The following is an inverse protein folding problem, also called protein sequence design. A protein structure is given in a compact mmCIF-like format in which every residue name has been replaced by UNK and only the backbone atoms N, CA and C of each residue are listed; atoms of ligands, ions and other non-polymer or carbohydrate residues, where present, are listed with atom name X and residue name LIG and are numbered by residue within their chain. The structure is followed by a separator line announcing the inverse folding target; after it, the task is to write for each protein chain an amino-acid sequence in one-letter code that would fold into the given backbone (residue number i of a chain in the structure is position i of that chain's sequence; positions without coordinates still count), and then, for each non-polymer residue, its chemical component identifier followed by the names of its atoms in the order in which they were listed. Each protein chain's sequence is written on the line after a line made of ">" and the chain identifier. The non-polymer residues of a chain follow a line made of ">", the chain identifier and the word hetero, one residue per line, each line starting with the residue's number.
data_IF_555023472839
#
_entry.id   IF_555023472839
#
_cell.length_a   1.000
_cell.length_b   1.000
_cell.length_c   1.000
_cell.angle_alpha   90.00
_cell.angle_beta   90.00
_cell.angle_gamma   90.00
#
_symmetry.space_group_name_H-M   'P 1'
#
loop_
_entity.id
_entity.type
_entity.pdbx_description
1 polymer ?
#
# COMPACT_ATOMS: atom_id res chain seq x y z
N UNK A 1 6.77 -45.46 11.37
CA UNK A 1 5.95 -44.60 11.72
C UNK A 1 4.60 -44.85 11.44
N UNK A 2 3.99 -44.39 13.42
CA UNK A 2 2.29 -44.98 13.61
C UNK A 2 1.61 -43.77 13.08
N UNK A 3 0.14 -44.40 12.70
CA UNK A 3 -0.67 -43.77 12.39
C UNK A 3 -1.08 -42.47 13.27
N UNK A 4 -0.61 -42.18 14.53
CA UNK A 4 -0.55 -41.30 15.87
C UNK A 4 0.40 -40.20 14.85
N UNK A 5 1.16 -40.43 14.48
CA UNK A 5 2.49 -39.57 13.89
C UNK A 5 2.56 -38.83 12.63
N UNK A 6 1.29 -39.54 11.53
CA UNK A 6 0.62 -39.09 10.43
C UNK A 6 -0.31 -37.94 10.99
N UNK A 7 -0.99 -38.35 12.07
CA UNK A 7 -2.52 -37.63 12.30
C UNK A 7 -1.64 -36.23 12.99
N UNK A 8 -0.49 -36.56 13.62
CA UNK A 8 0.15 -35.22 14.54
C UNK A 8 0.93 -34.29 13.49
N UNK A 9 1.19 -34.90 12.09
CA UNK A 9 1.60 -33.77 11.31
C UNK A 9 0.56 -33.29 10.72
N UNK A 10 -0.09 -33.85 9.71
CA UNK A 10 -1.34 -33.53 9.45
C UNK A 10 -2.12 -32.23 9.77
N UNK A 11 -2.46 -32.47 11.75
CA UNK A 11 -2.71 -31.27 12.41
C UNK A 11 -2.10 -29.90 12.58
N UNK A 12 -0.47 -30.07 12.24
CA UNK A 12 0.56 -28.96 12.71
C UNK A 12 -0.06 -28.34 11.08
N UNK A 13 0.24 -29.23 9.76
CA UNK A 13 0.09 -28.54 8.77
C UNK A 13 -1.56 -27.64 8.33
N UNK A 14 -2.44 -28.17 8.99
CA UNK A 14 -3.45 -27.80 9.04
C UNK A 14 -3.61 -26.25 9.55
N UNK A 15 -3.22 -26.33 11.02
CA UNK A 15 -2.49 -25.10 12.10
C UNK A 15 -1.84 -24.06 10.95
N UNK A 16 -1.18 -24.57 10.44
CA UNK A 16 -0.20 -23.44 9.77
C UNK A 16 -0.31 -23.17 8.85
N UNK A 17 -1.35 -23.59 7.46
CA UNK A 17 -2.31 -23.24 7.07
C UNK A 17 -3.26 -22.09 7.63
N UNK A 18 -3.60 -22.53 8.25
CA UNK A 18 -5.11 -21.63 8.96
C UNK A 18 -3.98 -20.03 9.55
N UNK A 19 -2.83 -20.59 10.07
CA UNK A 19 -2.73 -19.22 10.55
C UNK A 19 -1.87 -18.11 9.46
N UNK A 20 -1.38 -18.70 8.39
CA UNK A 20 -1.28 -17.84 7.19
C UNK A 20 -2.21 -17.37 6.66
N UNK A 21 -3.44 -18.18 6.33
CA UNK A 21 -5.25 -17.35 6.00
C UNK A 21 -5.37 -16.45 6.90
N UNK A 22 -4.96 -16.18 8.08
CA UNK A 22 -5.47 -14.89 9.03
C UNK A 22 -4.52 -14.38 9.63
N UNK A 23 -3.52 -14.09 9.06
CA UNK A 23 -2.15 -13.18 9.14
C UNK A 23 -2.28 -12.73 7.34
N UNK A 24 -2.40 -13.21 6.38
CA UNK A 24 -2.97 -12.40 4.84
C UNK A 24 -3.95 -12.08 5.13
N UNK A 25 -5.32 -11.89 5.91
CA UNK A 25 -5.90 -11.73 6.08
C UNK A 25 -5.99 -10.41 6.54
N UNK A 26 -5.60 -10.92 7.90
CA UNK A 26 -5.40 -9.28 8.81
C UNK A 26 -4.30 -8.52 7.92
N UNK A 27 -3.46 -8.62 6.96
CA UNK A 27 -2.75 -7.74 6.36
C UNK A 27 -3.45 -7.28 4.78
N UNK A 28 -4.20 -7.68 4.02
CA UNK A 28 -5.00 -7.31 3.40
C UNK A 28 -6.18 -6.03 3.67
N UNK A 29 -6.50 -6.69 4.76
CA UNK A 29 -7.75 -5.49 5.53
C UNK A 29 -6.56 -4.01 5.95
N UNK A 30 -5.44 -4.16 6.59
CA UNK A 30 -4.65 -3.29 6.88
C UNK A 30 -4.29 -2.32 5.20
N UNK A 31 -4.20 -2.95 4.24
CA UNK A 31 -4.00 -2.46 2.82
C UNK A 31 -4.89 -1.69 2.97
N UNK A 32 -6.23 -1.97 2.57
CA UNK A 32 -7.24 -1.41 1.95
C UNK A 32 -7.74 0.02 2.41
N UNK A 33 -6.98 0.43 3.92
CA UNK A 33 -7.13 2.33 3.42
C UNK A 33 -5.90 2.79 3.17
N UNK A 34 -4.82 2.57 2.53
CA UNK A 34 -3.49 3.27 1.73
C UNK A 34 -4.10 3.03 0.81
N UNK A 35 -4.29 1.86 0.01
CA UNK A 35 -4.74 1.47 -1.21
C UNK A 35 -5.77 2.58 -1.95
N UNK A 36 -6.68 2.63 -1.01
CA UNK A 36 -7.93 3.47 -1.73
C UNK A 36 -7.98 5.45 -1.22
N UNK A 37 -6.97 5.59 -0.68
CA UNK A 37 -6.69 6.93 -0.37
C UNK A 37 -5.67 7.25 -1.49
N UNK A 38 -4.76 6.58 -1.99
CA UNK A 38 -3.76 6.68 -3.28
C UNK A 38 -4.83 6.04 -4.69
N UNK A 39 -5.69 5.70 -4.50
CA UNK A 39 -6.41 5.37 -5.85
C UNK A 39 -7.40 6.84 -5.93
N UNK A 40 -7.73 7.34 -5.04
CA UNK A 40 -8.43 8.52 -5.21
C UNK A 40 -7.67 9.83 -5.15
N UNK A 41 -5.85 10.01 -4.76
CA UNK A 41 -5.43 10.93 -5.04
C UNK A 41 -4.92 10.90 -6.67
N UNK A 42 -4.93 9.75 -7.09
CA UNK A 42 -4.37 9.16 -8.44
C UNK A 42 -5.34 9.83 -9.34
N UNK A 43 -6.53 9.41 -9.22
CA UNK A 43 -7.98 10.20 -10.44
C UNK A 43 -7.87 11.41 -10.03
N UNK A 44 -7.50 11.89 -9.22
CA UNK A 44 -7.91 13.80 -8.84
C UNK A 44 -6.99 14.20 -9.82
N UNK A 45 -5.10 13.33 -9.38
CA UNK A 45 -4.18 13.94 -10.39
C UNK A 45 -4.42 14.25 -11.56
N UNK A 46 -4.89 12.65 -12.22
CA UNK A 46 -5.43 12.40 -14.03
C UNK A 46 -6.07 13.50 -14.23
N UNK A 47 -7.06 13.87 -13.58
CA UNK A 47 -8.15 15.21 -13.63
C UNK A 47 -6.98 16.34 -13.81
N UNK A 48 -6.27 16.47 -13.38
CA UNK A 48 -5.42 17.85 -13.10
C UNK A 48 -4.74 17.81 -14.18
N UNK A 49 -4.26 16.77 -14.83
CA UNK A 49 -3.35 16.36 -15.80
C UNK A 49 -4.36 16.47 -17.42
N UNK A 50 -5.26 16.09 -17.04
CA UNK A 50 -6.16 15.99 -18.51
C UNK A 50 -6.44 17.77 -18.53
N UNK A 51 -6.37 18.57 -17.38
CA UNK A 51 -6.93 19.79 -17.47
C UNK A 51 -5.84 20.86 -17.74
N UNK A 52 -4.37 20.35 -18.29
CA UNK A 52 -3.31 21.10 -18.78
C UNK A 52 -2.96 22.02 -17.50
N UNK A 53 -2.46 21.13 -15.75
CA UNK A 53 -1.90 21.65 -15.21
C UNK A 53 -1.05 20.57 -15.01
N UNK A 54 0.32 21.12 -14.71
CA UNK A 54 1.44 19.97 -15.06
C UNK A 54 2.09 20.15 -13.39
N UNK A 55 1.84 21.06 -12.27
CA UNK A 55 2.19 20.92 -11.13
C UNK A 55 1.47 20.80 -9.97
N UNK A 56 1.66 19.95 -9.15
CA UNK A 56 0.53 19.12 -7.99
C UNK A 56 0.69 20.64 -7.07
N UNK A 57 -0.78 21.75 -7.01
CA UNK A 57 -1.22 22.60 -6.77
C UNK A 57 -1.01 22.65 -4.96
N UNK A 58 -0.60 23.91 -4.63
CA UNK A 58 -0.35 23.87 -3.15
C UNK A 58 -1.26 23.63 -2.11
N UNK A 59 -3.03 23.67 -2.80
CA UNK A 59 -4.22 23.19 -2.39
C UNK A 59 -3.71 21.69 -1.70
N UNK A 60 -3.30 20.90 -2.55
CA UNK A 60 -3.06 19.56 -2.41
C UNK A 60 -2.31 19.40 -0.62
N UNK A 61 -1.76 20.07 -0.28
CA UNK A 61 -0.89 20.17 0.79
C UNK A 61 -1.28 19.30 1.51
N UNK A 62 -2.16 19.78 2.54
CA UNK A 62 -2.93 18.99 3.48
C UNK A 62 -3.48 17.47 3.38
N UNK A 63 -3.76 17.23 1.84
CA UNK A 63 -4.17 15.96 1.97
C UNK A 63 -2.83 14.87 1.34
N UNK A 64 -2.07 15.58 0.79
CA UNK A 64 -0.46 15.33 0.67
C UNK A 64 -0.23 14.61 2.23
N UNK A 65 -0.20 15.52 3.48
CA UNK A 65 -0.16 15.10 4.51
C UNK A 65 -0.64 13.71 5.16
N UNK A 66 -1.84 14.26 5.09
CA UNK A 66 -2.82 13.07 5.30
C UNK A 66 -2.53 12.03 4.74
N UNK A 67 -2.08 11.52 3.38
CA UNK A 67 -1.46 10.72 2.80
C UNK A 67 -0.16 9.79 3.36
N UNK A 68 0.38 10.97 4.23
CA UNK A 68 2.07 10.37 3.78
C UNK A 68 1.40 9.70 5.49
N UNK A 69 0.91 10.76 6.24
CA UNK A 69 0.77 9.84 7.66
C UNK A 69 -0.37 8.13 7.71
N UNK A 70 -0.95 8.10 6.57
CA UNK A 70 -1.69 6.76 6.15
C UNK A 70 -0.75 6.04 5.69
N UNK A 71 0.19 6.52 4.80
CA UNK A 71 1.07 5.36 4.46
C UNK A 71 2.34 4.88 5.62
N UNK A 72 2.71 5.91 6.27
CA UNK A 72 3.02 5.79 7.40
C UNK A 72 2.97 4.91 8.25
N UNK A 73 1.62 4.62 8.54
CA UNK A 73 1.28 3.88 9.55
C UNK A 73 0.77 2.21 8.79
N UNK A 74 1.13 2.73 7.44
CA UNK A 74 1.39 0.97 6.63
C UNK A 74 2.47 0.52 6.37
N UNK A 75 3.67 1.61 6.69
CA UNK A 75 5.04 0.58 7.20
C UNK A 75 5.83 1.26 5.52
N UNK A 76 5.28 2.48 5.05
CA UNK A 76 6.09 2.91 3.86
C UNK A 76 7.35 4.18 4.23
N UNK A 77 8.39 3.75 3.58
CA UNK A 77 9.71 4.02 4.41
C UNK A 77 9.66 5.49 4.25
N UNK A 78 10.36 6.36 4.80
CA UNK A 78 10.22 8.07 5.13
C UNK A 78 10.75 8.46 3.51
N UNK A 79 12.04 7.97 2.89
CA UNK A 79 12.84 8.03 1.73
C UNK A 79 11.71 7.87 0.57
N UNK A 80 10.64 7.33 0.75
CA UNK A 80 9.21 7.40 -0.34
C UNK A 80 8.46 8.16 -0.09
N UNK A 81 8.45 8.40 1.14
CA UNK A 81 7.28 9.90 1.73
C UNK A 81 7.67 11.24 1.47
N UNK A 82 8.98 11.10 1.34
CA UNK A 82 9.50 12.49 1.01
C UNK A 82 9.46 12.83 -0.60
N UNK A 83 8.72 11.67 -1.23
CA UNK A 83 8.20 12.02 -2.55
C UNK A 83 7.15 12.77 -2.86
N UNK A 84 6.09 12.69 -1.60
CA UNK A 84 5.01 13.12 -1.42
C UNK A 84 4.53 13.99 -1.29
N UNK A 85 4.84 14.80 -2.34
CA UNK A 85 4.78 16.60 -2.29
C UNK A 85 4.21 17.26 -3.22
N UNK A 86 3.53 19.17 -2.69
CA UNK A 86 3.71 19.30 -3.71
C UNK A 86 4.48 19.89 -4.83
N UNK A 87 3.97 21.09 -5.67
CA UNK A 87 4.86 22.19 -6.66
C UNK A 87 5.53 20.70 -7.40
N UNK A 88 5.96 19.68 -6.92
CA UNK A 88 6.66 19.00 -8.05
C UNK A 88 5.52 18.30 -9.53
N UNK A 89 6.26 17.51 -10.72
CA UNK A 89 5.20 17.59 -11.98
C UNK A 89 4.14 16.50 -10.80
N UNK A 90 2.74 16.79 -11.90
CA UNK A 90 1.78 15.42 -11.34
C UNK A 90 2.01 14.18 -12.27
N UNK A 91 2.87 14.14 -13.17
CA UNK A 91 2.97 12.62 -13.69
C UNK A 91 4.19 12.33 -12.71
N UNK A 92 5.11 13.12 -12.34
CA UNK A 92 5.98 12.61 -11.40
C UNK A 92 5.81 11.90 -10.27
N UNK A 93 4.01 12.74 -9.89
CA UNK A 93 3.74 12.11 -7.80
C UNK A 93 2.71 11.07 -8.69
N UNK A 94 2.24 10.87 -9.79
CA UNK A 94 1.69 9.51 -9.71
C UNK A 94 2.19 8.32 -10.23
N UNK A 95 3.59 8.55 -11.05
CA UNK A 95 4.40 7.57 -10.73
C UNK A 95 4.97 7.29 -9.51
N UNK A 96 5.45 7.97 -8.42
CA UNK A 96 5.96 8.01 -6.91
C UNK A 96 4.29 6.83 -6.62
N UNK A 97 3.34 7.37 -6.96
CA UNK A 97 1.90 6.80 -5.89
C UNK A 97 1.61 5.18 -6.28
N UNK A 98 2.15 5.38 -7.74
CA UNK A 98 1.94 3.68 -8.34
C UNK A 98 2.98 2.84 -7.67
N UNK A 99 4.29 3.39 -7.99
CA UNK A 99 5.38 2.81 -6.67
C UNK A 99 5.16 2.16 -5.77
N UNK A 100 4.91 3.23 -4.56
CA UNK A 100 4.22 2.86 -3.40
C UNK A 100 3.34 1.80 -3.69
N UNK A 101 2.41 2.24 -4.29
CA UNK A 101 1.53 0.87 -4.57
C UNK A 101 1.76 -0.55 -4.83
N UNK A 102 2.61 -0.32 -5.45
CA UNK A 102 3.50 -2.08 -6.13
C UNK A 102 4.64 -2.15 -4.70
N UNK A 103 5.25 -1.39 -4.16
CA UNK A 103 5.95 -1.48 -2.60
C UNK A 103 4.79 -2.52 -1.88
N UNK A 104 3.82 -1.93 -1.34
CA UNK A 104 2.52 -2.25 -0.50
C UNK A 104 2.11 -3.55 -0.70
N UNK A 105 1.64 -3.68 -2.06
CA UNK A 105 1.57 -5.16 -2.57
C UNK A 105 2.57 -6.50 -3.11
N UNK A 106 3.72 -5.77 -3.05
CA UNK A 106 4.78 -6.28 -3.31
C UNK A 106 5.79 -6.81 -2.34
N UNK A 107 5.87 -6.19 -1.06
CA UNK A 107 6.25 -6.83 0.36
C UNK A 107 5.45 -8.14 1.00
N UNK A 108 5.19 -8.67 0.04
CA UNK A 108 4.03 -10.02 0.25
C UNK A 108 4.91 -11.29 -0.22
N UNK A 109 6.43 -10.84 -0.75
CA UNK A 109 7.42 -12.17 -1.44
C UNK A 109 8.55 -12.09 -0.67
N UNK A 110 8.84 -11.39 0.62
CA UNK A 110 10.31 -11.78 1.46
C UNK A 110 9.85 -12.29 2.93
#
# INVERSE_FOLDING_TARGET
>A
MTAVGFMAQANAEIRAAQQRHEIDTARRWRLGRPMRVIDELINDLEILNLKRVYRVPLSYESRLFELRVVLDDAGVPATELDGVRTRIRIVRLMDHLYAIQESLLGASDD
#
